data_IF_534361797187
#
_entry.id   IF_534361797187
#
_cell.length_a   1.000
_cell.length_b   1.000
_cell.length_c   1.000
_cell.angle_alpha   90.00
_cell.angle_beta   90.00
_cell.angle_gamma   90.00
#
_symmetry.space_group_name_H-M   'P 1'
#
loop_
_entity.id
_entity.type
_entity.pdbx_description
1 polymer ?
#
# COMPACT_ATOMS: atom_id res chain seq x y z
N UNK A 1 -10.80 -23.36 11.49
CA UNK A 1 -10.42 -21.43 11.63
C UNK A 1 -10.38 -21.62 9.96
N UNK A 2 -11.01 -19.77 9.87
CA UNK A 2 -10.69 -19.18 8.36
C UNK A 2 -9.76 -18.75 8.31
N UNK A 3 -8.84 -18.45 7.50
CA UNK A 3 -7.88 -17.82 7.08
C UNK A 3 -7.88 -16.28 6.59
N UNK A 4 -7.00 -15.52 7.59
CA UNK A 4 -6.88 -13.87 7.76
C UNK A 4 -5.92 -13.25 6.21
N UNK A 5 -6.77 -12.62 5.57
CA UNK A 5 -5.67 -12.42 4.30
C UNK A 5 -6.07 -11.05 4.42
N UNK A 6 -4.94 -10.07 4.48
CA UNK A 6 -4.58 -8.85 4.91
C UNK A 6 -4.07 -8.12 3.44
N UNK A 7 -4.41 -7.28 2.82
CA UNK A 7 -4.12 -6.10 1.98
C UNK A 7 -2.85 -5.17 2.89
N UNK A 8 -1.53 -4.71 2.88
CA UNK A 8 -0.79 -4.00 2.61
C UNK A 8 -0.33 -3.13 2.02
N UNK A 9 -0.48 -1.93 2.49
CA UNK A 9 -0.54 -0.56 1.52
C UNK A 9 1.09 0.47 2.14
N UNK A 10 1.62 0.63 1.26
CA UNK A 10 3.11 1.36 1.82
C UNK A 10 3.13 2.72 0.97
N UNK A 11 2.78 3.86 1.20
CA UNK A 11 3.35 5.18 0.33
C UNK A 11 3.99 5.82 1.09
N UNK A 12 4.77 5.62 1.91
CA UNK A 12 5.48 6.76 2.75
C UNK A 12 6.31 7.35 2.11
N UNK A 13 7.14 7.44 1.32
CA UNK A 13 7.64 8.24 1.07
C UNK A 13 8.42 7.95 -0.78
N UNK A 14 8.95 7.29 -0.95
CA UNK A 14 9.85 6.91 -2.32
C UNK A 14 9.34 5.74 -3.08
N UNK A 15 8.81 4.71 -2.34
CA UNK A 15 8.44 3.54 -2.82
C UNK A 15 6.65 3.43 -2.66
N UNK A 16 6.33 3.03 -3.74
CA UNK A 16 4.31 2.41 -3.94
C UNK A 16 4.68 0.95 -3.27
N UNK A 17 4.44 0.25 -2.48
CA UNK A 17 3.86 -1.18 -2.44
C UNK A 17 2.69 -1.35 -1.96
N UNK A 18 2.27 -2.79 -2.10
CA UNK A 18 1.22 -3.43 -1.77
C UNK A 18 1.70 -4.80 -1.44
N UNK A 19 1.16 -5.74 -0.32
CA UNK A 19 1.59 -6.99 -0.55
C UNK A 19 0.29 -7.87 0.16
N UNK A 20 -0.12 -9.17 -0.20
CA UNK A 20 -1.22 -9.63 0.90
C UNK A 20 -0.46 -10.71 1.44
N UNK A 21 -0.67 -10.76 3.02
CA UNK A 21 -0.41 -11.59 3.73
C UNK A 21 -1.30 -12.17 4.58
N UNK A 22 -0.83 -13.55 4.71
CA UNK A 22 -2.18 -14.38 4.83
C UNK A 22 -1.13 -14.88 6.84
N UNK A 23 -2.63 -14.61 7.82
CA UNK A 23 -2.70 -14.91 8.90
C UNK A 23 -1.22 -14.11 10.02
N UNK A 24 -1.21 -13.17 9.10
CA UNK A 24 -0.15 -12.18 9.96
C UNK A 24 1.59 -13.17 9.22
N UNK A 25 1.41 -14.49 9.08
CA UNK A 25 3.39 -14.99 8.86
C UNK A 25 3.29 -14.84 7.36
N UNK A 26 2.68 -15.35 6.27
CA UNK A 26 2.58 -15.73 5.10
C UNK A 26 2.72 -14.98 4.12
N UNK A 27 3.87 -14.56 3.76
CA UNK A 27 3.39 -13.13 2.36
C UNK A 27 3.21 -14.06 1.26
N UNK A 28 1.93 -14.31 0.94
CA UNK A 28 2.25 -14.59 -0.25
C UNK A 28 2.31 -13.79 -1.79
N UNK A 29 2.56 -12.75 -1.93
CA UNK A 29 2.43 -11.27 -2.68
C UNK A 29 3.31 -9.82 -1.96
N UNK A 30 4.59 -9.38 -2.60
CA UNK A 30 5.07 -8.22 -2.39
C UNK A 30 5.07 -7.36 -3.53
N UNK A 31 4.93 -6.15 -3.81
CA UNK A 31 5.30 -5.88 -5.00
C UNK A 31 5.60 -4.37 -4.39
N UNK A 32 6.56 -3.86 -5.12
CA UNK A 32 7.40 -2.75 -5.10
C UNK A 32 7.60 -1.87 -6.05
N UNK A 33 6.91 -0.78 -6.31
CA UNK A 33 7.34 0.26 -7.83
C UNK A 33 8.44 1.61 -6.82
N UNK A 34 9.59 1.45 -7.08
CA UNK A 34 10.62 2.40 -6.58
C UNK A 34 10.48 3.85 -7.48
N UNK A 35 10.71 4.95 -6.85
CA UNK A 35 11.25 5.85 -7.29
C UNK A 35 12.51 6.93 -7.61
N UNK A 36 13.41 5.80 -6.88
CA UNK A 36 14.79 6.61 -6.49
C UNK A 36 15.26 7.07 -7.70
N UNK A 37 15.56 6.28 -8.81
CA UNK A 37 16.03 6.97 -10.27
C UNK A 37 15.18 8.34 -10.90
N UNK A 38 14.16 8.67 -10.53
CA UNK A 38 13.39 9.96 -10.49
C UNK A 38 14.25 10.95 -9.56
N UNK A 39 14.00 10.81 -8.40
CA UNK A 39 14.57 11.21 -7.18
C UNK A 39 16.24 11.85 -7.28
N UNK A 40 16.52 10.66 -7.57
CA UNK A 40 18.43 11.19 -8.04
C UNK A 40 19.02 11.96 -9.08
N UNK A 41 17.68 12.21 -10.10
CA UNK A 41 18.28 13.47 -10.82
C UNK A 41 17.98 14.94 -9.87
N UNK A 42 17.12 14.58 -9.16
CA UNK A 42 16.51 16.40 -8.43
C UNK A 42 18.06 16.39 -6.97
N UNK A 43 18.71 15.25 -7.06
CA UNK A 43 19.26 15.16 -5.66
C UNK A 43 19.21 14.71 -4.11
N UNK A 44 17.75 14.15 -4.33
CA UNK A 44 16.91 13.78 -3.39
C UNK A 44 15.44 13.45 -3.29
N UNK A 45 14.79 13.39 -2.40
CA UNK A 45 13.53 12.89 -2.72
C UNK A 45 12.84 14.55 -2.88
N UNK A 46 11.67 14.77 -3.66
CA UNK A 46 11.22 15.78 -4.00
C UNK A 46 9.66 15.40 -3.44
N UNK A 47 9.38 15.64 -2.08
CA UNK A 47 7.56 15.48 -1.62
C UNK A 47 6.65 15.54 -2.83
N UNK A 48 6.27 17.10 -3.67
CA UNK A 48 5.08 16.79 -4.67
C UNK A 48 5.31 15.91 -5.50
N UNK A 49 6.54 15.38 -6.07
CA UNK A 49 6.75 14.62 -7.30
C UNK A 49 6.47 13.14 -6.76
N UNK A 50 7.21 12.39 -5.19
CA UNK A 50 6.59 11.52 -4.97
C UNK A 50 4.94 11.19 -4.56
N UNK A 51 4.27 12.36 -4.31
CA UNK A 51 3.08 11.76 -4.26
C UNK A 51 2.69 11.84 -5.63
N UNK A 52 2.79 12.80 -6.47
CA UNK A 52 2.57 12.06 -7.86
C UNK A 52 2.49 11.12 -8.31
N UNK A 53 3.78 10.56 -8.25
CA UNK A 53 4.20 8.89 -8.38
C UNK A 53 3.46 7.75 -7.98
N UNK A 54 2.96 8.16 -6.56
CA UNK A 54 2.26 7.31 -5.74
C UNK A 54 0.34 7.15 -6.71
N UNK A 55 0.55 8.05 -6.61
CA UNK A 55 -1.19 8.14 -7.05
C UNK A 55 -1.23 7.35 -8.65
N UNK A 56 -0.18 7.47 -9.30
CA UNK A 56 0.15 6.76 -10.81
C UNK A 56 0.02 5.52 -10.56
N UNK A 57 0.75 4.95 -9.40
CA UNK A 57 1.23 3.74 -9.52
C UNK A 57 0.85 2.97 -8.38
N UNK A 58 -0.23 3.52 -7.37
CA UNK A 58 -1.01 2.74 -6.31
C UNK A 58 -1.98 1.90 -7.04
N UNK A 59 -2.65 1.88 -7.63
CA UNK A 59 -3.72 0.83 -8.14
C UNK A 59 -2.96 -0.25 -9.16
N UNK A 60 -1.94 0.02 -10.06
CA UNK A 60 -1.50 -0.77 -10.65
C UNK A 60 -0.98 -1.97 -9.03
N UNK A 61 0.14 -1.35 -8.23
CA UNK A 61 0.81 -2.29 -7.33
C UNK A 61 -0.54 -3.02 -6.70
N UNK A 62 -1.58 -2.74 -6.21
CA UNK A 62 -2.80 -3.20 -5.41
C UNK A 62 -3.20 -4.50 -6.36
N UNK A 63 -3.10 -4.27 -7.92
CA UNK A 63 -4.05 -5.01 -8.72
C UNK A 63 -3.06 -6.08 -8.62
N UNK A 64 -1.26 -5.89 -9.02
CA UNK A 64 -0.21 -6.65 -9.21
C UNK A 64 0.14 -7.73 -7.86
N UNK A 65 -0.27 -7.26 -6.74
CA UNK A 65 -0.43 -7.54 -5.49
C UNK A 65 -1.62 -8.92 -5.03
N UNK A 66 -2.66 -8.88 -5.87
CA UNK A 66 -3.37 -9.40 -5.56
C UNK A 66 -3.41 -10.50 -6.76
N UNK A 67 -2.80 -9.99 -7.99
CA UNK A 67 -2.55 -11.29 -8.91
C UNK A 67 -1.67 -12.46 -8.44
N UNK A 68 -0.65 -11.58 -8.29
CA UNK A 68 0.02 -12.68 -7.39
C UNK A 68 -0.03 -13.54 -6.16
N UNK A 69 -1.17 -13.22 -5.47
CA UNK A 69 -1.62 -14.19 -4.35
C UNK A 69 -2.72 -14.75 -5.21
N UNK A 70 -3.24 -14.34 -6.11
CA UNK A 70 -4.44 -15.53 -6.92
C UNK A 70 -5.36 -15.45 -6.02
N UNK A 71 -5.57 -13.89 -5.26
CA UNK A 71 -7.15 -13.57 -4.38
C UNK A 71 -7.79 -12.36 -5.07
N UNK A 72 -9.11 -12.20 -4.79
CA UNK A 72 -9.81 -10.60 -5.07
C UNK A 72 -9.87 -10.01 -3.62
N UNK A 73 -10.36 -9.11 -3.88
CA UNK A 73 -10.51 -7.93 -3.30
C UNK A 73 -11.52 -8.59 -2.11
N UNK A 74 -12.75 -9.60 -2.31
CA UNK A 74 -13.51 -10.06 -1.71
C UNK A 74 -12.99 -10.97 -0.74
N UNK A 75 -11.64 -11.71 -1.47
CA UNK A 75 -11.18 -11.91 -0.57
C UNK A 75 -10.40 -11.60 1.08
N UNK A 76 -10.04 -10.32 0.73
CA UNK A 76 -9.49 -9.70 2.04
C UNK A 76 -10.24 -9.41 2.89
N UNK A 77 -9.30 -9.86 4.00
CA UNK A 77 -10.29 -9.84 5.46
C UNK A 77 -10.16 -8.36 5.75
N UNK A 78 -8.92 -7.66 5.98
CA UNK A 78 -8.64 -6.49 6.64
C UNK A 78 -7.98 -5.63 5.28
N UNK A 79 -7.65 -4.45 5.71
CA UNK A 79 -6.40 -3.70 4.95
C UNK A 79 -5.72 -3.15 6.00
N UNK A 80 -4.36 -3.18 5.85
CA UNK A 80 -3.40 -2.45 6.42
C UNK A 80 -2.49 -1.49 5.84
N UNK A 81 -2.36 -0.27 6.17
CA UNK A 81 -1.79 0.90 5.67
C UNK A 81 -0.91 1.70 6.63
N UNK A 82 0.45 2.30 5.93
CA UNK A 82 0.68 3.29 6.58
C UNK A 82 0.71 4.72 7.02
N UNK A 83 0.21 5.00 8.34
CA UNK A 83 -0.17 6.80 8.31
C UNK A 83 0.90 7.32 8.85
N UNK A 84 2.11 6.92 8.79
CA UNK A 84 2.99 7.47 9.68
C UNK A 84 4.36 6.76 10.20
N UNK A 85 5.00 7.69 10.38
CA UNK A 85 5.97 8.48 9.86
C UNK A 85 6.07 8.71 8.57
N UNK A 86 5.90 9.67 7.88
CA UNK A 86 6.31 9.94 6.29
C UNK A 86 5.67 11.28 5.85
N UNK A 87 6.22 11.01 4.51
CA UNK A 87 5.53 12.66 3.87
C UNK A 87 4.62 12.66 3.80
N UNK A 88 3.90 14.05 4.30
CA UNK A 88 1.95 13.77 4.90
C UNK A 88 1.45 13.27 3.16
N UNK A 89 1.68 14.09 2.25
CA UNK A 89 0.91 14.36 0.60
C UNK A 89 1.14 12.35 0.12
N UNK A 90 2.41 12.44 0.32
CA UNK A 90 2.61 10.76 -0.25
C UNK A 90 1.98 9.76 0.84
N UNK A 91 2.11 9.43 2.14
CA UNK A 91 0.99 8.72 3.02
C UNK A 91 -0.43 9.04 2.84
N UNK A 92 -0.74 10.19 2.45
CA UNK A 92 -2.54 10.15 1.77
C UNK A 92 -2.93 9.44 0.77
N UNK A 93 -2.18 9.11 -0.14
CA UNK A 93 -2.60 8.12 -1.30
C UNK A 93 -2.73 7.03 -0.83
N UNK A 94 -1.95 6.38 0.16
CA UNK A 94 -1.93 4.71 0.68
C UNK A 94 -3.00 4.86 1.51
N UNK A 95 -3.59 6.04 2.11
CA UNK A 95 -4.40 5.75 3.14
C UNK A 95 -6.12 6.03 2.43
N UNK A 96 -5.97 7.11 1.55
CA UNK A 96 -6.90 7.27 1.00
C UNK A 96 -7.58 6.27 -0.29
N UNK A 97 -6.50 5.09 -1.03
CA UNK A 97 -6.73 4.15 -1.44
C UNK A 97 -6.99 3.43 -0.47
N UNK A 98 -7.02 2.79 0.54
CA UNK A 98 -7.35 2.17 1.55
C UNK A 98 -8.12 2.21 2.10
N UNK A 99 -8.99 3.42 2.52
CA UNK A 99 -10.20 3.61 2.51
C UNK A 99 -11.58 3.35 1.58
N UNK A 100 -10.79 4.02 0.43
CA UNK A 100 -12.36 3.95 -0.71
C UNK A 100 -12.19 2.11 -1.17
N UNK A 101 -11.38 1.27 -0.75
CA UNK A 101 -11.36 -0.02 -1.08
C UNK A 101 -12.41 -0.96 0.13
N UNK A 102 -11.68 -0.18 1.48
CA UNK A 102 -12.52 -0.92 2.47
C UNK A 102 -14.49 -0.19 2.31
N UNK A 103 -14.65 1.15 1.88
CA UNK A 103 -15.62 1.45 1.49
C UNK A 103 -16.31 1.17 0.05
N UNK A 104 -15.66 0.82 -0.55
CA UNK A 104 -16.58 -0.12 -1.88
C UNK A 104 -16.76 -1.11 -1.45
N UNK A 105 -15.87 -2.07 -0.78
CA UNK A 105 -16.03 -3.72 -0.03
C UNK A 105 -17.08 -3.50 0.86
N UNK A 106 -17.53 -2.83 1.16
CA UNK A 106 -18.41 -2.81 2.98
C UNK A 106 -16.89 -3.59 3.68
N UNK A 107 -15.78 -3.96 3.62
CA UNK A 107 -14.78 -3.93 4.49
C UNK A 107 -14.35 -2.95 5.65
N UNK A 108 -15.38 -3.31 6.85
CA UNK A 108 -14.95 -2.16 8.19
C UNK A 108 -13.63 -1.71 8.72
N UNK A 109 -12.51 -2.98 8.54
CA UNK A 109 -11.35 -3.49 9.40
C UNK A 109 -10.31 -3.04 8.37
N UNK A 110 -10.35 -1.52 8.20
CA UNK A 110 -9.50 -0.47 8.02
C UNK A 110 -8.17 -0.62 9.42
N UNK A 111 -6.96 -1.21 9.18
CA UNK A 111 -6.13 -1.45 10.08
C UNK A 111 -5.01 0.13 9.99
N UNK A 112 -5.00 1.00 10.49
CA UNK A 112 -3.55 1.99 10.62
C UNK A 112 -2.30 1.45 11.21
N UNK A 113 -1.27 1.20 10.40
CA UNK A 113 0.07 1.05 11.10
C UNK A 113 1.05 2.01 10.75
N UNK A 114 1.33 2.05 12.01
CA UNK A 114 2.76 3.42 11.92
C UNK A 114 4.19 2.14 12.05
N UNK A 115 4.84 3.13 11.82
CA UNK A 115 6.22 2.27 11.42
C UNK A 115 7.05 2.92 12.49
N UNK A 116 7.84 2.04 13.43
CA UNK A 116 8.74 2.35 14.48
C UNK A 116 9.80 2.56 14.16
N UNK A 117 10.61 3.21 13.59
CA UNK A 117 12.32 3.01 13.33
C UNK A 117 13.62 2.85 14.71
#
# INVERSE_FOLDING_TARGET
MEDVLILAIESSCDETAAAVVKNGREVLSNVISSQIVIHTLYGGVVPEIASRKHIEKINQVIEEALQEAHVTLDDITAIAVTYGPGLVGALLVGVSAAKAISFATGHRKTCRCACRY
#
